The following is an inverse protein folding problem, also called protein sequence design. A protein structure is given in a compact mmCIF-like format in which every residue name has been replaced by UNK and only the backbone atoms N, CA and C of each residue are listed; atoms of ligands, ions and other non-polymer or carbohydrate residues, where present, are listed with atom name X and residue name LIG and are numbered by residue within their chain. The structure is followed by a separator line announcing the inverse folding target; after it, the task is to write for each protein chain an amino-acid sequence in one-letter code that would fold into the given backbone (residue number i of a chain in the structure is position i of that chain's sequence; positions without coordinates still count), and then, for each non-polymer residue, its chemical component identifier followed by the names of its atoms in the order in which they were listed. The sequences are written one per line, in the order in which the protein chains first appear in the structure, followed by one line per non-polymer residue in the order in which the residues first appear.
data_IF_983369910116
#
_entry.id   IF_983369910116
#
_cell.length_a   1.000
_cell.length_b   1.000
_cell.length_c   1.000
_cell.angle_alpha   90.00
_cell.angle_beta   90.00
_cell.angle_gamma   90.00
#
_symmetry.space_group_name_H-M   'P 1'
#
loop_
_entity.id
_entity.type
_entity.pdbx_description
1 polymer ?
#
# COMPACT_ATOMS: atom_id res chain seq x y z
N UNK A 1 40.35 -13.34 -45.73
CA UNK A 1 39.19 -13.64 -45.25
C UNK A 1 39.05 -14.54 -44.46
N UNK A 2 39.64 -15.06 -43.74
CA UNK A 2 39.42 -16.28 -42.69
C UNK A 2 39.98 -16.20 -41.27
N UNK A 3 40.52 -14.63 -41.50
CA UNK A 3 41.20 -13.91 -40.29
C UNK A 3 40.15 -13.30 -39.60
N UNK A 4 39.58 -12.30 -40.51
CA UNK A 4 38.79 -11.21 -39.74
C UNK A 4 37.24 -11.99 -39.29
N UNK A 5 36.86 -13.00 -39.35
CA UNK A 5 35.45 -14.54 -38.92
C UNK A 5 36.23 -14.57 -37.87
N UNK A 6 37.31 -15.23 -37.26
CA UNK A 6 38.19 -15.63 -36.39
C UNK A 6 37.97 -14.81 -35.43
N UNK A 7 38.24 -13.08 -35.83
CA UNK A 7 38.16 -12.16 -34.56
C UNK A 7 37.29 -11.75 -34.38
N UNK A 8 35.96 -11.11 -35.14
CA UNK A 8 34.35 -11.33 -35.23
C UNK A 8 33.95 -12.29 -33.75
N UNK A 9 34.89 -13.73 -33.99
CA UNK A 9 33.95 -14.76 -33.12
C UNK A 9 34.83 -15.01 -31.82
N UNK A 10 36.18 -14.36 -31.48
CA UNK A 10 36.29 -14.00 -30.44
C UNK A 10 35.81 -12.88 -29.85
N UNK A 11 35.68 -11.81 -29.89
CA UNK A 11 35.09 -10.40 -29.92
C UNK A 11 33.62 -11.37 -29.28
N UNK A 12 32.43 -11.41 -29.97
CA UNK A 12 31.13 -12.36 -29.63
C UNK A 12 31.42 -13.41 -28.63
N UNK A 13 31.90 -14.18 -28.83
CA UNK A 13 32.67 -14.58 -27.26
C UNK A 13 32.43 -13.67 -26.04
N UNK A 14 33.65 -12.93 -25.94
CA UNK A 14 34.26 -12.17 -24.97
C UNK A 14 32.67 -11.27 -24.61
N UNK A 15 32.06 -10.84 -25.59
CA UNK A 15 30.75 -10.22 -25.02
C UNK A 15 29.63 -11.12 -24.62
N UNK A 16 29.76 -12.47 -24.98
CA UNK A 16 28.68 -12.88 -24.34
C UNK A 16 29.17 -13.40 -22.97
N UNK A 17 30.51 -13.99 -22.80
CA UNK A 17 31.18 -14.05 -21.28
C UNK A 17 30.58 -12.63 -20.30
N UNK A 18 30.44 -11.63 -20.85
CA UNK A 18 30.61 -10.56 -20.00
C UNK A 18 29.21 -9.98 -19.39
N UNK A 19 28.57 -10.29 -20.33
CA UNK A 19 26.59 -10.24 -20.15
C UNK A 19 26.64 -11.32 -19.27
N UNK A 20 27.14 -12.70 -19.40
CA UNK A 20 27.06 -13.71 -18.42
C UNK A 20 27.59 -13.18 -16.94
N UNK A 21 28.54 -12.27 -16.69
CA UNK A 21 29.04 -12.22 -15.88
C UNK A 21 27.62 -11.15 -14.98
N UNK A 22 27.45 -10.35 -16.12
CA UNK A 22 26.29 -8.69 -15.53
C UNK A 22 25.65 -9.42 -15.28
N UNK A 23 24.71 -10.45 -15.88
CA UNK A 23 23.52 -10.75 -15.84
C UNK A 23 23.51 -11.88 -14.34
N UNK A 24 24.51 -12.33 -14.21
CA UNK A 24 25.25 -12.91 -12.49
C UNK A 24 24.96 -12.45 -11.66
N UNK A 25 25.65 -10.96 -11.67
CA UNK A 25 25.74 -9.98 -10.85
C UNK A 25 24.02 -9.44 -10.54
N UNK A 26 23.46 -9.27 -11.69
CA UNK A 26 22.56 -8.57 -11.25
C UNK A 26 21.18 -9.34 -10.50
N UNK A 27 21.43 -11.14 -10.98
CA UNK A 27 20.86 -12.06 -10.09
C UNK A 27 20.92 -12.08 -9.05
N UNK A 28 22.11 -11.77 -8.23
CA UNK A 28 22.87 -11.91 -7.10
C UNK A 28 22.39 -10.47 -6.42
N UNK A 29 22.30 -9.23 -6.87
CA UNK A 29 21.40 -8.30 -6.13
C UNK A 29 20.47 -8.12 -6.27
N UNK A 30 19.56 -9.16 -7.00
CA UNK A 30 18.20 -8.98 -6.84
C UNK A 30 17.41 -9.80 -5.83
N UNK A 31 18.93 -10.80 -6.03
CA UNK A 31 18.49 -12.17 -4.35
C UNK A 31 18.51 -11.28 -3.52
N UNK A 32 19.49 -10.36 -3.09
CA UNK A 32 20.15 -9.87 -1.76
C UNK A 32 19.27 -8.60 -1.68
N UNK A 33 18.35 -8.04 -2.57
CA UNK A 33 17.39 -7.44 -2.25
C UNK A 33 15.85 -8.04 -1.86
N UNK A 34 15.43 -9.37 -2.34
CA UNK A 34 14.41 -10.09 -2.33
C UNK A 34 14.98 -10.88 -0.33
N UNK A 35 16.18 -11.00 -0.35
CA UNK A 35 16.39 -11.46 1.12
C UNK A 35 16.01 -10.16 2.19
N UNK A 36 16.00 -9.04 1.86
CA UNK A 36 15.32 -7.60 2.39
C UNK A 36 14.06 -7.55 2.64
N UNK A 37 12.82 -8.18 2.10
CA UNK A 37 11.65 -7.97 2.11
C UNK A 37 11.38 -7.67 3.48
N UNK A 38 11.04 -6.39 4.10
CA UNK A 38 10.68 -6.24 5.21
C UNK A 38 9.74 -7.77 5.69
N UNK A 39 10.09 -7.82 6.46
CA UNK A 39 9.07 -9.28 7.93
C UNK A 39 7.74 -8.45 7.55
N UNK A 40 6.62 -9.51 6.65
CA UNK A 40 5.24 -8.90 6.37
C UNK A 40 4.58 -8.10 8.22
N UNK A 41 4.75 -7.04 8.01
CA UNK A 41 4.19 -6.50 8.88
C UNK A 41 3.03 -6.00 8.87
N UNK A 42 1.88 -6.33 9.82
CA UNK A 42 0.63 -5.79 9.76
C UNK A 42 0.94 -4.07 9.93
N UNK A 43 -0.36 -2.97 9.43
CA UNK A 43 -0.35 -1.73 9.28
C UNK A 43 -1.03 -1.40 10.11
N UNK A 44 -1.66 -0.17 11.16
CA UNK A 44 -2.81 0.40 11.27
C UNK A 44 -2.50 1.77 10.08
N UNK A 45 -3.11 2.65 10.15
CA UNK A 45 -3.62 3.92 9.27
C UNK A 45 -4.69 4.39 10.52
N UNK A 46 -4.02 5.72 10.82
CA UNK A 46 -5.14 6.71 11.39
C UNK A 46 -4.69 7.98 11.26
N UNK A 47 -4.85 8.70 10.33
CA UNK A 47 -4.82 9.72 9.51
C UNK A 47 -5.41 11.09 10.80
N UNK A 48 -4.56 12.14 11.21
CA UNK A 48 -5.55 13.11 11.22
C UNK A 48 -6.52 13.97 10.56
N UNK A 49 -7.66 13.95 11.18
CA UNK A 49 -8.71 14.74 9.78
C UNK A 49 -8.70 16.42 9.87
N UNK A 50 -8.06 16.20 10.88
CA UNK A 50 -8.46 18.00 11.22
C UNK A 50 -10.10 18.02 11.86
N UNK A 51 -10.82 17.55 12.23
CA UNK A 51 -12.13 17.87 12.19
C UNK A 51 -12.29 17.24 13.39
N UNK A 52 -13.11 18.10 14.75
CA UNK A 52 -13.27 17.68 15.89
C UNK A 52 -14.09 16.27 16.23
N UNK A 53 -14.93 15.88 15.42
CA UNK A 53 -15.31 14.59 14.98
C UNK A 53 -15.57 13.33 14.41
N UNK A 54 -14.73 13.45 13.75
CA UNK A 54 -14.60 12.29 12.22
C UNK A 54 -12.80 11.76 12.80
N UNK A 55 -13.33 10.41 13.32
CA UNK A 55 -11.70 9.72 13.15
C UNK A 55 -11.59 8.51 11.98
N UNK A 56 -10.81 8.23 11.51
CA UNK A 56 -10.69 6.98 10.47
C UNK A 56 -9.58 6.48 11.03
N UNK A 57 -10.01 4.95 11.02
CA UNK A 57 -9.22 3.71 11.62
C UNK A 57 -8.90 2.63 11.00
N UNK A 58 -7.48 2.47 10.07
CA UNK A 58 -7.95 0.37 9.31
C UNK A 58 -6.77 0.30 10.01
N UNK A 59 -6.88 -1.10 10.54
CA UNK A 59 -6.30 -2.66 10.65
C UNK A 59 -5.75 -3.09 9.73
N UNK A 60 -4.68 -2.96 8.92
CA UNK A 60 -4.24 -4.22 8.04
C UNK A 60 -3.77 -5.20 8.19
N UNK A 61 -4.32 -6.69 7.62
CA UNK A 61 -2.83 -7.78 7.57
C UNK A 61 -2.17 -7.54 7.11
N UNK A 62 -0.57 -8.24 6.80
CA UNK A 62 0.89 -7.74 6.21
C UNK A 62 0.50 -8.38 4.80
N UNK A 63 -0.24 -9.13 4.59
CA UNK A 63 -0.25 -9.62 3.24
C UNK A 63 -1.17 -7.73 1.91
N UNK A 64 -1.99 -7.55 3.02
CA UNK A 64 -3.20 -6.62 2.31
C UNK A 64 -2.20 -5.44 2.21
N UNK A 65 -1.46 -4.87 3.36
CA UNK A 65 -0.55 -4.36 3.55
C UNK A 65 0.72 -4.26 2.56
N UNK A 66 1.51 -5.47 2.07
CA UNK A 66 2.19 -5.40 1.10
C UNK A 66 1.90 -5.37 -0.03
N UNK A 67 0.18 -5.76 -0.05
CA UNK A 67 -0.08 -5.10 -1.72
C UNK A 67 -0.40 -3.66 -1.89
N UNK A 68 -0.88 -2.93 -0.53
CA UNK A 68 -0.50 -1.87 -1.14
C UNK A 68 0.88 -0.75 -1.41
N UNK A 69 1.58 -1.77 0.02
CA UNK A 69 2.93 -1.19 -0.72
C UNK A 69 3.62 -1.14 -2.10
N UNK A 70 2.93 -2.21 -3.05
CA UNK A 70 3.42 -2.72 -4.40
C UNK A 70 2.31 -1.73 -5.02
N UNK A 71 1.54 -0.97 -4.79
CA UNK A 71 1.08 0.16 -5.40
C UNK A 71 -0.21 -0.92 -6.14
N UNK A 72 -1.19 -1.84 -5.74
CA UNK A 72 -2.23 -2.54 -5.90
C UNK A 72 -3.28 -1.93 -5.98
N UNK A 73 -4.72 -2.22 -6.83
CA UNK A 73 -5.92 -1.46 -6.47
C UNK A 73 -6.32 -2.49 -5.29
N UNK A 74 -6.84 -2.01 -4.37
CA UNK A 74 -7.49 -2.75 -3.06
C UNK A 74 -8.37 -1.62 -2.18
N UNK A 75 -9.33 -2.45 -2.48
CA UNK A 75 -10.60 -1.94 -1.43
C UNK A 75 -10.39 -2.52 0.22
N UNK A 76 -10.75 -2.23 1.55
CA UNK A 76 -10.41 -2.28 2.23
C UNK A 76 -11.41 -1.77 3.01
N UNK A 77 -11.92 -2.03 4.28
CA UNK A 77 -13.13 -1.97 4.74
C UNK A 77 -12.53 -1.60 6.39
N UNK A 78 -12.69 -0.35 7.08
CA UNK A 78 -11.94 -0.51 8.12
C UNK A 78 -13.15 -0.27 9.64
N UNK A 79 -12.84 0.94 10.37
CA UNK A 79 -13.25 1.64 11.27
C UNK A 79 -13.52 2.21 11.50
N UNK A 80 -14.15 3.35 11.12
CA UNK A 80 -14.49 4.06 10.87
C UNK A 80 -15.46 4.79 12.34
N UNK A 81 -15.19 5.96 12.74
CA UNK A 81 -16.27 6.63 13.92
C UNK A 81 -16.34 8.36 13.61
N UNK A 82 -17.67 8.90 14.01
CA UNK A 82 -18.18 9.66 14.22
C UNK A 82 -18.18 9.98 15.80
N UNK A 83 -17.21 10.87 16.20
CA UNK A 83 -17.69 11.25 17.76
C UNK A 83 -16.18 10.98 18.94
N UNK A 84 -15.75 11.26 19.48
CA UNK A 84 -14.96 11.23 20.67
C UNK A 84 -14.53 10.07 21.26
N UNK A 85 -15.21 9.09 21.25
CA UNK A 85 -14.54 7.85 21.67
C UNK A 85 -13.79 6.73 21.30
N UNK A 86 -12.42 6.33 21.62
CA UNK A 86 -11.46 5.62 21.27
C UNK A 86 -11.49 4.17 21.05
N UNK A 87 -13.07 3.92 21.32
CA UNK A 87 -13.60 2.14 20.96
C UNK A 87 -15.16 2.12 20.57
N UNK A 88 -15.31 2.37 19.37
CA UNK A 88 -16.83 2.71 18.60
C UNK A 88 -17.10 1.19 19.20
N UNK A 89 -18.75 1.01 19.62
CA UNK A 89 -19.35 0.64 20.06
C UNK A 89 -20.31 0.13 18.43
N UNK A 90 -20.84 -0.69 17.82
CA UNK A 90 -21.39 -0.66 16.58
C UNK A 90 -22.90 -0.82 16.94
N UNK A 91 -23.28 -1.01 18.38
CA UNK A 91 -24.64 -0.33 18.51
C UNK A 91 -24.53 1.26 18.66
N UNK A 92 -23.87 2.04 18.94
CA UNK A 92 -23.99 3.33 18.64
C UNK A 92 -24.42 3.94 17.93
N UNK A 93 -25.31 5.07 17.83
CA UNK A 93 -26.13 5.42 16.73
C UNK A 93 -25.37 6.02 15.84
N UNK A 94 -23.90 6.64 16.53
CA UNK A 94 -22.94 7.66 15.75
C UNK A 94 -21.68 6.70 14.92
N UNK A 95 -21.96 5.44 15.31
CA UNK A 95 -21.02 4.57 14.88
C UNK A 95 -21.28 4.56 12.83
N UNK A 96 -20.19 4.47 11.95
CA UNK A 96 -19.77 4.31 10.95
C UNK A 96 -19.20 3.14 10.33
N UNK A 97 -19.10 2.48 9.05
CA UNK A 97 -18.22 2.00 8.33
C UNK A 97 -17.06 2.71 7.43
N UNK A 98 -15.97 2.92 7.72
CA UNK A 98 -14.99 3.50 6.67
C UNK A 98 -14.30 2.59 5.60
N UNK A 99 -14.70 2.39 4.24
CA UNK A 99 -14.23 1.82 3.10
C UNK A 99 -13.15 2.59 2.49
N UNK A 100 -12.11 2.42 2.93
CA UNK A 100 -11.27 2.65 2.36
C UNK A 100 -10.53 2.09 0.76
N UNK A 101 -10.48 2.75 -0.27
CA UNK A 101 -10.25 2.36 -1.85
C UNK A 101 -8.80 3.16 -1.91
N UNK A 102 -7.79 2.16 -2.30
CA UNK A 102 -6.28 2.63 -2.44
C UNK A 102 -6.04 2.70 -3.66
N UNK A 103 -5.96 3.54 -4.93
CA UNK A 103 -5.40 2.67 -6.14
C UNK A 103 -4.14 3.90 -6.70
N UNK A 104 -2.86 3.03 -6.53
CA UNK A 104 -1.68 3.04 -7.00
C UNK A 104 -0.91 2.88 -5.22
N UNK A 105 -0.95 2.78 -3.78
CA UNK A 105 -0.46 2.46 -2.71
C UNK A 105 -0.14 3.73 -2.41
N UNK A 106 0.85 3.78 -1.04
CA UNK A 106 1.14 5.17 -0.50
C UNK A 106 1.80 6.11 -1.46
N UNK A 107 1.30 7.38 -0.96
CA UNK A 107 1.70 8.71 -1.44
C UNK A 107 0.92 9.08 -2.60
N UNK A 108 -0.63 7.99 -3.47
CA UNK A 108 -1.78 8.25 -3.68
C UNK A 108 -2.56 8.78 -2.99
N UNK A 109 -3.63 9.40 -2.85
CA UNK A 109 -4.69 9.86 -2.63
C UNK A 109 -5.78 8.79 -2.33
N UNK A 110 -5.88 7.98 -0.85
CA UNK A 110 -6.89 6.92 -1.25
C UNK A 110 -8.69 7.59 -0.95
N UNK A 111 -9.46 6.93 -1.45
CA UNK A 111 -11.08 7.53 -1.34
C UNK A 111 -11.29 7.00 0.03
N UNK A 112 -11.79 7.39 0.92
CA UNK A 112 -12.28 7.08 2.10
C UNK A 112 -13.89 6.95 2.22
N UNK A 113 -15.04 5.82 2.08
CA UNK A 113 -16.76 6.17 2.23
C UNK A 113 -17.05 6.11 3.42
N UNK A 114 -17.68 6.61 4.18
CA UNK A 114 -18.86 6.19 5.60
C UNK A 114 -19.55 5.87 4.91
N UNK A 115 -20.09 4.11 5.76
CA UNK A 115 -21.51 4.15 6.01
C UNK A 115 -21.56 3.94 7.13
N UNK A 116 -22.96 4.57 7.71
CA UNK A 116 -23.47 4.27 8.70
C UNK A 116 -24.85 2.59 8.56
N UNK A 117 -24.57 2.09 9.63
CA UNK A 117 -25.03 0.90 9.54
C UNK A 117 -26.28 0.94 10.27
N UNK A 118 -26.99 2.10 10.98
CA UNK A 118 -27.79 2.64 11.34
C UNK A 118 -28.82 3.33 10.35
N UNK A 119 -29.30 2.45 9.50
CA UNK A 119 -29.93 3.66 8.07
C UNK A 119 -31.18 3.68 8.18
N UNK A 120 -31.57 4.39 9.90
CA UNK A 120 -32.90 5.12 9.87
C UNK A 120 -32.74 6.23 9.45
N UNK A 121 -31.17 7.13 9.66
CA UNK A 121 -30.78 8.71 8.81
C UNK A 121 -30.99 8.46 7.54
N UNK A 122 -31.65 8.73 6.75
CA UNK A 122 -31.45 9.29 5.42
C UNK A 122 -30.09 10.29 5.41
N UNK A 123 -28.95 9.69 4.37
CA UNK A 123 -27.92 10.57 4.07
C UNK A 123 -26.45 10.53 4.18
N UNK A 124 -26.47 10.00 5.09
CA UNK A 124 -24.90 9.93 5.59
C UNK A 124 -23.92 8.87 4.85
N UNK A 125 -23.86 8.98 3.32
CA UNK A 125 -22.88 8.46 2.55
C UNK A 125 -21.93 9.91 2.44
N UNK A 126 -20.94 10.09 3.05
CA UNK A 126 -19.57 10.79 3.00
C UNK A 126 -18.85 10.15 2.07
N UNK A 127 -18.82 10.46 0.74
CA UNK A 127 -17.57 9.61 -0.14
C UNK A 127 -16.54 10.35 0.07
N UNK A 128 -16.59 11.71 0.17
CA UNK A 128 -14.82 12.21 0.66
C UNK A 128 -14.37 12.24 1.95
N UNK A 129 -14.75 11.85 2.72
CA UNK A 129 -14.41 11.13 4.27
C UNK A 129 -12.83 12.30 4.64
N UNK A 130 -12.00 11.40 3.64
CA UNK A 130 -10.73 11.69 3.60
C UNK A 130 -9.80 12.23 2.48
N UNK A 131 -9.57 13.67 2.27
CA UNK A 131 -9.08 14.10 1.12
C UNK A 131 -7.09 14.19 1.07
N UNK A 132 -6.90 13.23 1.99
CA UNK A 132 -5.20 13.45 2.54
C UNK A 132 -4.19 12.37 1.43
N UNK A 133 -3.09 13.21 1.55
CA UNK A 133 -1.91 12.31 0.98
C UNK A 133 -1.47 10.84 2.25
N UNK A 134 -1.63 9.67 2.71
CA UNK A 134 -1.56 9.68 3.93
C UNK A 134 -0.19 9.65 4.16
N UNK A 135 0.32 10.08 4.76
CA UNK A 135 1.98 10.39 4.96
C UNK A 135 2.27 9.34 6.15
N UNK A 136 3.99 9.32 6.80
CA UNK A 136 4.30 8.35 7.38
C UNK A 136 4.00 8.62 8.69
N UNK A 137 3.30 9.96 9.53
CA UNK A 137 3.09 9.85 10.61
C UNK A 137 1.86 9.43 11.04
N UNK A 138 0.97 8.87 9.66
CA UNK A 138 -0.67 8.22 9.60
C UNK A 138 -0.43 6.79 10.33
N UNK A 139 0.52 6.40 9.71
CA UNK A 139 0.79 4.72 9.54
C UNK A 139 1.88 4.28 10.67
N UNK A 140 1.26 3.47 11.35
CA UNK A 140 2.05 2.59 11.80
C UNK A 140 2.33 1.08 11.49
N UNK A 141 3.33 0.74 11.65
CA UNK A 141 3.98 -0.82 10.80
C UNK A 141 4.28 -1.53 12.57
N UNK A 142 3.66 -2.71 12.62
CA UNK A 142 4.13 -3.78 13.71
C UNK A 142 3.96 -5.07 13.27
#
# INVERSE_FOLDING_TARGET
MAESTQVLLRQLSGMVEAQGKEIQALRQEVCALKGKDPTPRRARIEPDMGWEYVGLRLDLDAETWLAIKNGAHVTVKGQGYLGYEQSPDPDDPDFVWDYWEFSGGIGHRPRVTLVSPHAEDEDYELEDAYDGVLSRGDIEEY
#
